data_IF_906377492284
#
_entry.id   IF_906377492284
#
_cell.length_a   1.000
_cell.length_b   1.000
_cell.length_c   1.000
_cell.angle_alpha   90.00
_cell.angle_beta   90.00
_cell.angle_gamma   90.00
#
_symmetry.space_group_name_H-M   'P 1'
#
loop_
_entity.id
_entity.type
_entity.pdbx_description
1 polymer ?
#
# COMPACT_ATOMS: atom_id res chain seq x y z
N UNK A 1 42.88 -60.69 -9.71
CA UNK A 1 41.94 -61.55 -10.12
C UNK A 1 40.66 -61.87 -10.57
N UNK A 2 39.89 -61.62 -11.52
CA UNK A 2 38.60 -62.07 -11.72
C UNK A 2 37.47 -62.13 -11.28
N UNK A 3 36.37 -61.76 -12.11
CA UNK A 3 35.55 -61.37 -13.15
C UNK A 3 34.29 -61.14 -13.00
N UNK A 4 33.85 -60.07 -14.14
CA UNK A 4 33.07 -60.83 -15.39
C UNK A 4 31.85 -61.47 -15.25
N UNK A 5 31.29 -61.35 -15.70
CA UNK A 5 29.56 -61.81 -16.37
C UNK A 5 27.96 -61.92 -15.75
N UNK A 6 27.34 -60.81 -16.42
CA UNK A 6 26.39 -60.29 -17.46
C UNK A 6 25.22 -61.18 -17.31
N UNK A 7 23.98 -60.68 -17.94
CA UNK A 7 22.85 -61.53 -18.46
C UNK A 7 21.67 -61.18 -17.31
N UNK A 8 20.29 -60.54 -17.77
CA UNK A 8 19.72 -60.23 -18.36
C UNK A 8 18.41 -59.50 -17.80
N UNK A 9 17.62 -58.91 -18.51
CA UNK A 9 16.12 -58.55 -18.90
C UNK A 9 15.49 -58.26 -17.52
N UNK A 10 14.85 -57.39 -17.71
CA UNK A 10 13.00 -56.90 -17.86
C UNK A 10 13.27 -55.89 -17.87
N UNK A 11 12.42 -55.06 -19.08
CA UNK A 11 11.51 -53.42 -19.29
C UNK A 11 10.52 -53.97 -18.46
N UNK A 12 10.22 -53.31 -18.03
CA UNK A 12 8.98 -52.91 -17.30
C UNK A 12 8.62 -51.07 -17.52
N UNK A 13 7.88 -50.58 -18.65
CA UNK A 13 8.20 -49.32 -18.61
C UNK A 13 6.88 -48.43 -17.87
N UNK A 14 7.27 -47.50 -16.79
CA UNK A 14 6.54 -46.48 -16.29
C UNK A 14 6.09 -45.02 -16.76
N UNK A 15 5.36 -45.43 -17.20
CA UNK A 15 4.65 -44.22 -18.11
C UNK A 15 5.03 -43.02 -17.26
N UNK A 16 5.71 -42.07 -17.25
CA UNK A 16 6.02 -41.00 -16.73
C UNK A 16 4.51 -39.87 -17.38
N UNK A 17 3.90 -39.52 -16.84
CA UNK A 17 3.13 -39.06 -17.05
C UNK A 17 3.47 -37.09 -17.44
N UNK A 18 3.60 -37.02 -18.91
CA UNK A 18 3.76 -35.58 -18.99
C UNK A 18 3.98 -34.38 -17.98
N UNK A 19 4.35 -33.36 -17.74
CA UNK A 19 4.41 -31.74 -17.38
C UNK A 19 3.77 -31.19 -17.92
N UNK A 20 2.21 -31.28 -17.72
CA UNK A 20 1.46 -30.02 -18.10
C UNK A 20 2.04 -28.46 -17.66
N UNK A 21 2.71 -28.14 -18.77
CA UNK A 21 2.98 -26.76 -18.40
C UNK A 21 1.74 -25.29 -18.55
N UNK A 22 1.65 -25.27 -17.44
CA UNK A 22 0.82 -24.20 -17.52
C UNK A 22 1.37 -22.26 -17.41
N UNK A 23 1.06 -22.33 -18.84
CA UNK A 23 1.56 -20.93 -19.31
C UNK A 23 0.23 -20.27 -18.85
N UNK A 24 0.89 -19.39 -18.11
CA UNK A 24 0.42 -18.29 -17.11
C UNK A 24 0.13 -17.21 -18.31
N UNK A 25 -1.37 -17.44 -18.85
CA UNK A 25 -1.39 -16.14 -19.53
C UNK A 25 -1.20 -14.62 -19.11
N UNK A 26 -0.39 -13.95 -19.04
CA UNK A 26 -0.22 -12.62 -18.15
C UNK A 26 -1.10 -11.57 -18.99
N UNK A 27 -2.41 -11.46 -18.66
CA UNK A 27 -3.35 -10.56 -19.03
C UNK A 27 -2.36 -9.04 -18.61
N UNK A 28 -1.82 -8.94 -19.18
CA UNK A 28 -1.67 -7.22 -19.20
C UNK A 28 -2.44 -6.45 -19.55
N UNK A 29 -3.32 -6.10 -18.71
CA UNK A 29 -4.39 -4.76 -18.79
C UNK A 29 -3.31 -3.69 -19.16
N UNK A 30 -3.19 -3.40 -20.20
CA UNK A 30 -2.54 -1.93 -20.83
C UNK A 30 -3.19 -1.00 -19.83
N UNK A 31 -2.79 -0.46 -18.94
CA UNK A 31 -2.95 0.90 -18.15
C UNK A 31 -3.16 2.38 -19.77
N UNK A 32 -4.27 2.39 -19.81
CA UNK A 32 -3.95 3.53 -20.39
C UNK A 32 -2.97 4.23 -19.84
N UNK A 33 -2.58 5.38 -20.81
CA UNK A 33 -1.09 6.06 -19.91
C UNK A 33 -1.69 7.43 -19.02
N UNK A 34 -2.15 7.59 -17.76
CA UNK A 34 -2.37 8.72 -17.06
C UNK A 34 -1.74 9.95 -17.48
N UNK A 35 -2.56 11.05 -17.92
CA UNK A 35 -1.89 12.48 -18.15
C UNK A 35 -0.96 12.90 -17.43
N UNK A 36 -0.10 13.67 -17.76
CA UNK A 36 1.63 14.11 -16.66
C UNK A 36 0.52 14.75 -15.76
N UNK A 37 -0.25 15.68 -15.66
CA UNK A 37 -0.30 16.23 -14.37
C UNK A 37 -1.69 15.33 -13.68
N UNK A 38 -2.10 14.15 -14.08
CA UNK A 38 -2.68 13.06 -13.26
C UNK A 38 -1.97 12.51 -12.04
N UNK A 39 -0.71 12.10 -12.64
CA UNK A 39 0.48 11.32 -11.87
C UNK A 39 0.70 12.09 -10.41
N UNK A 40 1.02 13.66 -11.05
CA UNK A 40 1.69 14.37 -10.66
C UNK A 40 0.83 14.80 -9.26
N UNK A 41 -0.18 15.16 -9.54
CA UNK A 41 -1.32 15.33 -8.31
C UNK A 41 -2.17 14.06 -7.10
N UNK A 42 -1.88 12.79 -7.65
CA UNK A 42 -2.00 11.49 -7.04
C UNK A 42 -0.72 11.63 -5.73
N UNK A 43 0.18 11.97 -5.93
CA UNK A 43 1.60 11.54 -5.06
C UNK A 43 1.37 12.82 -3.70
N UNK A 44 0.98 13.88 -4.02
CA UNK A 44 1.31 14.77 -3.12
C UNK A 44 0.00 14.27 -2.28
N UNK A 45 -1.53 13.81 -2.87
CA UNK A 45 -2.73 13.43 -2.12
C UNK A 45 -1.97 11.97 -1.54
N UNK A 46 -1.44 10.75 -2.27
CA UNK A 46 -1.32 10.01 -1.49
C UNK A 46 -0.52 10.18 0.14
N UNK A 47 0.63 10.96 -0.10
CA UNK A 47 1.29 11.45 1.39
C UNK A 47 0.17 11.95 2.18
N UNK A 48 -0.58 12.94 1.50
CA UNK A 48 -1.67 13.27 2.68
C UNK A 48 -2.39 12.13 3.17
N UNK A 49 -3.10 11.54 2.19
CA UNK A 49 -3.70 9.95 2.89
C UNK A 49 -2.91 9.36 4.16
N UNK A 50 -1.97 9.38 3.64
CA UNK A 50 -0.77 8.63 4.60
C UNK A 50 -0.56 9.08 5.90
N UNK A 51 -0.42 10.69 5.97
CA UNK A 51 -0.59 11.18 7.36
C UNK A 51 -1.79 11.34 7.94
N UNK A 52 -3.20 11.24 7.56
CA UNK A 52 -4.27 11.08 7.62
C UNK A 52 -4.60 9.45 8.65
N UNK A 53 -3.54 9.15 8.23
CA UNK A 53 -3.84 7.33 8.82
C UNK A 53 -3.24 7.45 9.88
N UNK A 54 -1.50 7.86 9.86
CA UNK A 54 -0.74 8.51 10.86
C UNK A 54 -1.52 9.07 12.12
N UNK A 55 -2.13 10.03 11.61
CA UNK A 55 -2.40 10.49 12.48
C UNK A 55 -3.80 9.95 13.60
N UNK A 56 -4.57 9.27 12.95
CA UNK A 56 -6.06 8.58 13.24
C UNK A 56 -4.89 7.21 14.22
N UNK A 57 -3.81 6.54 14.13
CA UNK A 57 -3.11 5.92 15.06
C UNK A 57 -2.24 6.46 16.33
N UNK A 58 -1.83 7.54 15.78
CA UNK A 58 -1.14 7.88 16.80
C UNK A 58 -1.74 8.71 17.92
N UNK A 59 -2.87 9.57 17.30
CA UNK A 59 -3.99 10.05 18.40
C UNK A 59 -4.56 9.32 18.83
N UNK A 60 -5.10 7.97 18.57
CA UNK A 60 -5.75 7.20 19.65
C UNK A 60 -5.05 6.67 20.31
N UNK A 61 -4.00 6.44 19.81
CA UNK A 61 -3.21 5.69 20.99
C UNK A 61 -2.44 6.84 21.86
N UNK A 62 -2.66 8.19 21.66
CA UNK A 62 -2.29 8.89 22.73
C UNK A 62 -3.26 9.37 23.45
N UNK A 63 -4.92 8.83 23.43
CA UNK A 63 -5.55 9.12 24.38
C UNK A 63 -6.47 10.13 23.61
N UNK A 64 -6.45 10.76 22.57
CA UNK A 64 -6.93 11.99 22.04
C UNK A 64 -8.66 11.45 21.50
N UNK A 65 -9.60 11.85 22.67
CA UNK A 65 -10.95 11.98 22.12
C UNK A 65 -11.47 12.29 20.61
N UNK A 66 -10.64 13.24 20.23
CA UNK A 66 -10.99 13.56 18.30
C UNK A 66 -10.53 13.02 17.88
N UNK A 67 -9.69 11.59 18.36
CA UNK A 67 -8.98 10.90 16.82
C UNK A 67 -9.52 10.38 15.79
N UNK A 68 -11.07 9.89 16.04
CA UNK A 68 -11.87 9.47 14.53
C UNK A 68 -11.98 10.97 13.81
N UNK A 69 -11.36 12.10 14.21
CA UNK A 69 -11.44 13.18 12.78
C UNK A 69 -10.86 12.73 11.88
N UNK A 70 -9.84 12.13 11.98
CA UNK A 70 -8.39 11.96 11.08
C UNK A 70 -9.23 10.70 10.52
N UNK A 71 -10.18 9.86 9.99
CA UNK A 71 -10.64 9.36 9.43
C UNK A 71 -11.61 9.53 8.69
N UNK A 72 -12.25 10.93 9.32
CA UNK A 72 -13.59 11.36 8.70
C UNK A 72 -12.73 12.53 7.21
N UNK A 73 -11.37 12.98 7.71
CA UNK A 73 -10.78 13.94 7.00
C UNK A 73 -10.51 13.04 5.77
N UNK A 74 -10.46 11.78 6.21
CA UNK A 74 -9.95 11.01 4.82
C UNK A 74 -11.03 10.26 3.80
N UNK A 75 -12.31 10.44 4.72
CA UNK A 75 -13.52 10.34 3.65
C UNK A 75 -14.02 11.66 3.25
N UNK A 76 -13.54 13.01 3.99
CA UNK A 76 -13.58 13.91 3.11
C UNK A 76 -12.83 14.22 2.15
N UNK A 77 -11.57 14.08 1.75
CA UNK A 77 -10.26 14.05 1.11
C UNK A 77 -10.93 13.16 -0.22
N UNK A 78 -11.30 12.08 -0.02
CA UNK A 78 -12.31 10.97 -0.98
C UNK A 78 -12.94 11.69 -1.75
N UNK A 79 -13.68 12.26 -1.24
CA UNK A 79 -15.05 12.65 -1.50
C UNK A 79 -14.95 13.94 -2.40
N UNK A 80 -14.15 15.14 -2.08
CA UNK A 80 -13.94 16.33 -2.53
C UNK A 80 -12.76 16.07 -4.09
N UNK A 81 -12.07 14.74 -3.96
CA UNK A 81 -11.36 14.69 -4.85
C UNK A 81 -12.41 13.54 -6.11
N UNK A 82 -13.63 13.09 -5.90
CA UNK A 82 -13.88 12.15 -6.90
C UNK A 82 -12.75 11.38 -7.71
N UNK A 83 -11.97 10.66 -6.93
CA UNK A 83 -10.92 9.80 -7.93
C UNK A 83 -11.99 8.72 -8.39
N UNK A 84 -10.96 8.30 -9.68
CA UNK A 84 -11.58 6.97 -10.22
C UNK A 84 -11.43 5.51 -9.15
N UNK A 85 -11.66 4.80 -9.47
CA UNK A 85 -11.64 3.60 -8.60
C UNK A 85 -10.22 3.29 -7.86
N UNK A 86 -9.33 3.08 -9.34
CA UNK A 86 -7.77 2.69 -8.93
C UNK A 86 -7.44 3.62 -8.29
N UNK A 87 -7.45 5.22 -8.20
CA UNK A 87 -6.48 5.58 -7.49
C UNK A 87 -7.49 5.63 -5.99
N UNK A 88 -8.89 5.77 -5.79
CA UNK A 88 -9.64 5.55 -4.74
C UNK A 88 -8.69 4.54 -3.90
N UNK A 89 -8.58 3.82 -4.27
CA UNK A 89 -7.58 2.23 -3.64
C UNK A 89 -6.43 2.82 -3.27
N UNK A 90 -5.62 3.56 -4.04
CA UNK A 90 -4.42 3.92 -3.67
C UNK A 90 -4.57 4.83 -2.46
N UNK A 91 -5.25 5.80 -2.22
CA UNK A 91 -5.48 6.73 -1.34
C UNK A 91 -5.75 5.80 -0.17
N UNK A 92 -6.62 4.85 -0.27
CA UNK A 92 -7.11 4.37 0.85
C UNK A 92 -6.24 3.12 1.22
N UNK A 93 -5.22 2.88 0.51
CA UNK A 93 -4.07 1.95 0.83
C UNK A 93 -2.81 2.43 1.53
N UNK A 94 -2.82 3.99 0.81
CA UNK A 94 -1.73 4.85 1.44
C UNK A 94 -2.07 5.30 3.03
N UNK A 95 -3.55 5.46 3.31
CA UNK A 95 -3.81 5.80 4.76
C UNK A 95 -3.88 4.46 5.53
N UNK A 96 -4.09 3.17 5.07
CA UNK A 96 -4.06 1.98 5.39
C UNK A 96 -2.47 2.06 5.77
N UNK A 97 -1.21 2.24 5.00
CA UNK A 97 0.06 2.19 5.47
C UNK A 97 0.25 3.13 6.62
N UNK A 98 -0.28 4.30 6.20
CA UNK A 98 0.11 5.18 7.24
C UNK A 98 -0.01 4.93 8.65
N UNK A 99 -1.15 4.23 8.77
CA UNK A 99 -1.75 3.78 10.43
C UNK A 99 -0.82 2.92 10.49
N UNK A 100 -0.65 1.52 9.97
CA UNK A 100 -0.29 0.30 10.14
C UNK A 100 1.69 0.72 10.53
N UNK A 101 2.02 1.72 9.73
CA UNK A 101 3.43 1.94 10.23
C UNK A 101 3.71 1.88 11.59
N UNK A 102 3.05 3.30 12.18
CA UNK A 102 2.86 3.38 13.64
C UNK A 102 2.73 1.96 14.68
N UNK A 103 1.36 1.35 14.31
CA UNK A 103 0.70 0.14 14.73
C UNK A 103 1.91 -0.80 14.57
N UNK A 104 2.74 -0.80 13.83
CA UNK A 104 3.98 -2.02 14.21
C UNK A 104 4.79 -1.77 15.04
N UNK A 105 5.24 -0.56 15.85
CA UNK A 105 6.14 0.35 16.14
C UNK A 105 5.69 0.56 17.81
N UNK A 106 4.64 1.47 18.18
CA UNK A 106 3.99 1.41 19.24
C UNK A 106 3.05 0.81 19.75
N UNK A 107 2.33 0.52 21.14
CA UNK A 107 1.80 -0.13 21.78
C UNK A 107 1.47 0.50 23.10
N UNK A 108 2.10 1.97 23.34
CA UNK A 108 1.80 2.82 24.44
C UNK A 108 2.03 4.44 24.35
N UNK A 109 1.52 4.81 24.76
CA UNK A 109 1.60 6.65 24.04
C UNK A 109 3.29 7.28 24.75
N UNK A 110 4.10 6.80 24.10
CA UNK A 110 5.55 7.99 24.12
C UNK A 110 5.64 9.26 24.10
N UNK A 111 7.32 9.67 24.51
CA UNK A 111 7.35 11.21 24.27
C UNK A 111 7.79 11.15 22.68
N UNK A 112 8.33 9.73 21.68
CA UNK A 112 8.30 9.94 20.58
C UNK A 112 7.46 9.95 19.57
N UNK A 113 6.47 9.17 20.28
CA UNK A 113 4.98 9.56 19.80
C UNK A 113 3.85 10.55 19.51
N UNK A 114 4.26 11.38 20.63
CA UNK A 114 4.01 12.65 20.68
C UNK A 114 4.33 13.45 19.82
N UNK A 115 5.67 13.37 19.64
CA UNK A 115 6.39 14.76 18.93
C UNK A 115 6.20 13.99 17.34
N UNK A 116 5.98 12.69 17.24
CA UNK A 116 5.26 12.25 15.59
C UNK A 116 4.17 13.00 15.44
N UNK A 117 3.34 12.50 16.32
CA UNK A 117 1.83 13.59 16.06
C UNK A 117 1.86 15.30 16.04
N UNK A 118 2.56 15.80 16.39
CA UNK A 118 3.15 17.05 16.30
C UNK A 118 3.84 17.60 14.79
N UNK A 119 5.05 16.84 14.02
CA UNK A 119 5.39 17.00 13.23
C UNK A 119 4.27 16.10 12.05
N UNK A 120 3.62 15.10 11.80
CA UNK A 120 2.57 14.55 11.40
C UNK A 120 1.91 15.94 10.82
N UNK A 121 1.06 16.48 11.87
CA UNK A 121 -0.14 17.60 12.06
C UNK A 121 0.64 18.86 11.28
N UNK A 122 2.19 19.45 11.45
CA UNK A 122 2.47 20.48 10.63
C UNK A 122 2.81 19.90 9.48
N UNK A 123 2.91 18.62 8.86
CA UNK A 123 2.95 18.46 7.33
C UNK A 123 1.83 17.83 7.14
N UNK A 124 1.07 18.13 7.98
CA UNK A 124 -0.55 17.72 6.67
C UNK A 124 -1.16 18.80 6.33
N UNK A 125 -0.73 19.65 7.04
CA UNK A 125 -1.53 21.24 7.13
C UNK A 125 -0.72 21.88 5.67
N UNK A 126 0.49 21.77 5.92
CA UNK A 126 1.52 22.01 5.09
C UNK A 126 1.34 21.88 3.51
N UNK A 127 1.15 20.44 3.65
CA UNK A 127 1.07 19.76 2.35
C UNK A 127 -0.37 20.14 1.64
N UNK A 128 -1.64 19.34 2.70
CA UNK A 128 -2.66 20.45 2.10
C UNK A 128 -2.75 21.65 1.78
N UNK A 129 -2.37 22.72 2.04
CA UNK A 129 -2.62 24.10 1.34
C UNK A 129 -1.42 24.32 0.22
N UNK A 130 -0.46 23.56 0.34
CA UNK A 130 0.34 23.15 -0.66
C UNK A 130 -0.51 22.90 -2.21
N UNK A 131 -0.92 21.27 -1.53
CA UNK A 131 -2.14 20.89 -2.94
C UNK A 131 -3.45 21.88 -3.06
N UNK A 132 -4.18 22.51 -2.07
CA UNK A 132 -4.82 23.83 -2.46
C UNK A 132 -4.52 24.67 -3.88
N UNK A 133 -2.93 25.37 -3.08
CA UNK A 133 -2.27 26.71 -3.94
C UNK A 133 -2.31 26.04 -5.12
N UNK A 134 -1.61 25.07 -5.62
CA UNK A 134 -1.08 24.04 -7.02
C UNK A 134 -2.47 23.37 -7.73
N UNK A 135 -2.95 23.25 -7.13
CA UNK A 135 -4.45 22.03 -7.91
C UNK A 135 -5.49 22.74 -7.30
N UNK A 136 -5.83 23.37 -7.01
CA UNK A 136 -7.66 24.51 -6.30
C UNK A 136 -7.40 25.15 -7.39
N UNK A 137 -9.09 25.16 -8.13
CA UNK A 137 -9.24 25.71 -9.07
C UNK A 137 -10.18 27.07 -8.40
#
# INVERSE_FOLDING_TARGET
MSALRIFAVAFLALLVPTLVSAAAAQSATEAAPEPPGEAAYMQPLGRLAMILGSMHFLRKLCGDPQADVWRQKMQELIAAQDPAEAERKQLIASFNNGYRTFAATYRSCTGAARIAVNRYQQEGASLAREIGSRYGS
#
